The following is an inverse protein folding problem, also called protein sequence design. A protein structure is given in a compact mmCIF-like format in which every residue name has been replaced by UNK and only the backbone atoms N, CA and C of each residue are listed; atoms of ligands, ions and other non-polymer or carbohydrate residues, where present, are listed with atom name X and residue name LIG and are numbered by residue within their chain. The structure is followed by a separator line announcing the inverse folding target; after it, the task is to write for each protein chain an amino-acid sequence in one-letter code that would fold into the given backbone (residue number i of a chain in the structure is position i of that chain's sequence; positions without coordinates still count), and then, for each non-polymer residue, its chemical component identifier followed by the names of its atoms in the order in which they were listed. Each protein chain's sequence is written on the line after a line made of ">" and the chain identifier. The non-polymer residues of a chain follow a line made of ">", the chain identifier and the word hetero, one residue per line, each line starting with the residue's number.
data_IF_958324934941
#
_entry.id   IF_958324934941
#
_cell.length_a   1.000
_cell.length_b   1.000
_cell.length_c   1.000
_cell.angle_alpha   90.00
_cell.angle_beta   90.00
_cell.angle_gamma   90.00
#
_symmetry.space_group_name_H-M   'P 1'
#
loop_
_entity.id
_entity.type
_entity.pdbx_description
1 polymer ?
#
# COMPACT_ATOMS: atom_id res chain seq x y z
N UNK A 1 -20.59 7.18 6.02
CA UNK A 1 -19.58 7.31 4.98
C UNK A 1 -18.61 6.24 5.70
N UNK A 2 -17.94 5.20 5.11
CA UNK A 2 -17.39 4.27 5.12
C UNK A 2 -15.74 5.14 5.03
N UNK A 3 -14.77 4.71 6.24
CA UNK A 3 -13.27 5.32 6.22
C UNK A 3 -12.81 4.53 5.32
N UNK A 4 -12.18 4.81 4.42
CA UNK A 4 -11.04 3.95 3.88
C UNK A 4 -9.72 3.54 4.39
N UNK A 5 -8.92 2.50 4.55
CA UNK A 5 -7.99 2.03 5.35
C UNK A 5 -6.84 3.44 4.97
N UNK A 6 -6.10 3.83 5.95
CA UNK A 6 -4.73 4.31 6.21
C UNK A 6 -3.42 3.76 6.14
N UNK A 7 -2.81 3.75 5.33
CA UNK A 7 -1.37 3.29 5.12
C UNK A 7 -0.03 4.04 5.85
N UNK A 8 0.74 3.59 6.69
CA UNK A 8 1.94 3.82 7.44
C UNK A 8 2.75 3.56 6.87
N UNK A 9 3.62 4.46 5.78
CA UNK A 9 4.99 4.36 5.77
C UNK A 9 6.03 3.63 6.56
N UNK A 10 6.26 2.56 6.62
CA UNK A 10 7.42 1.81 7.45
C UNK A 10 9.02 2.85 7.52
N UNK A 11 9.12 3.37 6.04
CA UNK A 11 10.36 4.53 6.28
C UNK A 11 10.75 5.68 6.24
N UNK A 12 9.70 6.10 5.89
CA UNK A 12 9.33 7.63 6.54
C UNK A 12 8.10 8.20 7.54
N UNK A 13 7.03 7.47 7.80
CA UNK A 13 6.58 7.45 9.06
C UNK A 13 4.72 7.88 7.94
N UNK A 14 4.99 8.13 6.69
CA UNK A 14 4.14 9.72 6.27
C UNK A 14 2.69 8.57 6.36
N UNK A 15 2.00 9.03 6.01
CA UNK A 15 0.55 8.21 6.31
C UNK A 15 -0.55 8.85 5.08
N UNK A 16 -1.16 7.45 4.21
CA UNK A 16 -2.02 7.98 3.13
C UNK A 16 -2.85 6.74 2.68
N UNK A 17 -4.24 7.31 1.92
CA UNK A 17 -5.01 6.35 2.07
C UNK A 17 -4.62 5.43 0.99
N UNK A 18 -5.22 4.32 1.49
CA UNK A 18 -4.58 2.49 0.86
C UNK A 18 -4.67 2.77 -0.43
N UNK A 19 -5.42 3.49 -1.00
CA UNK A 19 -6.15 3.52 -2.96
C UNK A 19 -4.88 3.96 -3.58
N UNK A 20 -4.23 5.09 -2.77
CA UNK A 20 -3.22 5.88 -3.50
C UNK A 20 -1.61 5.32 -3.40
N UNK A 21 -1.87 4.21 -2.08
CA UNK A 21 -0.38 3.92 -2.23
C UNK A 21 -0.02 2.21 -2.88
N UNK A 22 -0.94 1.44 -3.09
CA UNK A 22 -1.64 0.23 -2.88
C UNK A 22 -1.72 0.26 -5.10
N UNK A 23 -0.98 -0.60 -5.79
CA UNK A 23 -1.29 -1.19 -7.03
C UNK A 23 -1.41 -2.23 -7.16
N UNK A 24 -2.65 -3.03 -6.96
CA UNK A 24 -3.00 -4.44 -7.51
C UNK A 24 -2.31 -4.79 -9.13
N UNK A 25 -1.99 -5.78 -9.14
CA UNK A 25 -1.80 -6.54 -10.21
C UNK A 25 -2.47 -7.99 -10.47
N UNK A 26 -2.62 -8.24 -11.88
CA UNK A 26 -3.45 -9.45 -11.91
C UNK A 26 -3.37 -10.72 -11.55
N UNK A 27 -1.64 -11.20 -11.36
CA UNK A 27 -0.60 -12.22 -11.08
C UNK A 27 -0.70 -11.50 -9.52
N UNK A 28 -1.90 -11.08 -9.22
CA UNK A 28 -1.66 -10.92 -7.31
C UNK A 28 -0.58 -10.65 -6.43
N UNK A 29 0.58 -9.64 -7.23
CA UNK A 29 1.49 -9.10 -7.26
C UNK A 29 0.96 -7.57 -6.72
N UNK A 30 0.65 -7.44 -5.59
CA UNK A 30 0.74 -6.11 -4.45
C UNK A 30 1.55 -5.47 -4.75
N UNK A 31 1.48 -4.50 -5.08
CA UNK A 31 2.87 -3.39 -4.94
C UNK A 31 2.47 -2.38 -4.59
N UNK A 32 3.18 -1.56 -2.68
CA UNK A 32 3.27 -0.75 -2.36
C UNK A 32 4.10 0.42 -2.88
N UNK A 33 4.00 1.16 -2.92
CA UNK A 33 4.37 2.69 -2.98
C UNK A 33 4.40 3.58 -2.31
N UNK A 34 5.32 4.68 -1.54
CA UNK A 34 5.00 5.42 -0.60
C UNK A 34 5.44 6.69 -1.66
N UNK A 35 4.33 7.53 -1.56
CA UNK A 35 4.25 8.97 -2.32
C UNK A 35 5.67 9.58 -1.71
N UNK A 36 5.80 10.20 -0.52
CA UNK A 36 6.39 10.88 -0.15
C UNK A 36 8.12 10.88 -0.48
N UNK A 37 8.46 9.33 -0.17
CA UNK A 37 9.86 8.73 0.11
C UNK A 37 10.21 7.78 -0.83
N UNK A 38 8.90 7.38 -1.66
CA UNK A 38 9.78 6.61 -2.96
C UNK A 38 9.54 5.07 -2.46
N UNK A 39 9.48 4.71 -1.59
CA UNK A 39 9.42 3.48 -1.00
C UNK A 39 9.07 2.12 -1.19
N UNK A 40 9.28 1.07 -2.03
CA UNK A 40 8.74 0.17 -2.64
C UNK A 40 8.61 -1.26 -1.46
N UNK A 41 7.36 -1.88 -1.36
CA UNK A 41 7.51 -2.82 -1.24
C UNK A 41 6.54 -4.10 -2.25
N UNK A 42 6.99 -5.02 -2.47
CA UNK A 42 6.36 -5.71 -3.42
C UNK A 42 6.13 -7.22 -3.34
N UNK A 43 4.99 -8.05 -3.98
CA UNK A 43 4.73 -9.71 -3.61
C UNK A 43 4.50 -9.53 -2.13
N UNK A 44 3.45 -8.12 -1.41
CA UNK A 44 3.30 -8.22 -0.21
C UNK A 44 1.63 -9.06 -0.54
N UNK A 45 2.23 -10.64 0.56
CA UNK A 45 0.85 -11.33 1.06
C UNK A 45 -0.22 -11.37 1.46
N UNK A 46 -1.07 -10.95 0.76
CA UNK A 46 -2.57 -10.50 0.95
C UNK A 46 -3.32 -11.86 1.26
N UNK A 47 -3.24 -12.05 2.85
CA UNK A 47 -4.14 -13.58 3.13
C UNK A 47 -5.70 -13.04 2.95
N UNK A 48 -6.03 -13.87 1.46
CA UNK A 48 -7.44 -13.83 1.34
C UNK A 48 -8.25 -15.11 2.11
N UNK A 49 -8.07 -15.45 3.16
CA UNK A 49 -8.54 -16.75 4.00
C UNK A 49 -9.18 -15.86 5.43
#
# INVERSE_FOLDING_TARGET
>A
MERLPVVICPNCQSSAEIIHVLTAQSNQNVIYTCQVCHFVIRNIETNKG
#
